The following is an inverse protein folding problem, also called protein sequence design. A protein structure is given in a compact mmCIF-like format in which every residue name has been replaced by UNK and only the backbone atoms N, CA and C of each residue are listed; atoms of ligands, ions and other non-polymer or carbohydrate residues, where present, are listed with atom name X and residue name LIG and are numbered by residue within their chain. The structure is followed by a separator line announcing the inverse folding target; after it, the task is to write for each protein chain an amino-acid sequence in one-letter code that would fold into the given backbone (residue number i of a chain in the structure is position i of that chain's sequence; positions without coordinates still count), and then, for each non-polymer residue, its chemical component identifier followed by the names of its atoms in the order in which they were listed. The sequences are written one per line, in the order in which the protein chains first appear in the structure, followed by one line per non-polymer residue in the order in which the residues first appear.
data_IF_303408756612
#
_entry.id   IF_303408756612
#
_cell.length_a   1.000
_cell.length_b   1.000
_cell.length_c   1.000
_cell.angle_alpha   90.00
_cell.angle_beta   90.00
_cell.angle_gamma   90.00
#
_symmetry.space_group_name_H-M   'P 1'
#
loop_
_entity.id
_entity.type
_entity.pdbx_description
1 polymer ?
#
# COMPACT_ATOMS: atom_id res chain seq x y z
N UNK A 1 -26.70 -32.53 68.01
CA UNK A 1 -27.45 -32.40 66.70
C UNK A 1 -27.62 -31.42 66.08
N UNK A 2 -27.02 -30.40 66.40
CA UNK A 2 -27.10 -29.19 66.01
C UNK A 2 -25.95 -28.73 65.14
N UNK A 3 -24.85 -29.30 65.58
CA UNK A 3 -23.58 -29.15 65.28
C UNK A 3 -23.50 -29.75 63.83
N UNK A 4 -23.61 -30.67 63.57
CA UNK A 4 -23.96 -31.70 62.23
C UNK A 4 -24.86 -30.82 60.94
N UNK A 5 -26.13 -30.15 61.41
CA UNK A 5 -26.80 -29.44 60.18
C UNK A 5 -26.20 -28.35 59.82
N UNK A 6 -25.55 -27.37 61.15
CA UNK A 6 -25.20 -26.27 60.65
C UNK A 6 -23.59 -26.59 59.89
N UNK A 7 -22.70 -27.78 59.78
CA UNK A 7 -21.68 -28.52 59.03
C UNK A 7 -22.06 -28.66 57.27
N UNK A 8 -23.65 -29.45 57.34
CA UNK A 8 -23.98 -29.34 56.20
C UNK A 8 -24.63 -28.62 55.09
N UNK A 9 -24.68 -27.06 55.93
CA UNK A 9 -24.89 -26.37 55.52
C UNK A 9 -24.33 -25.51 54.97
N UNK A 10 -22.81 -25.44 55.91
CA UNK A 10 -22.02 -24.88 55.23
C UNK A 10 -21.04 -25.44 54.12
N UNK A 11 -21.17 -27.00 54.04
CA UNK A 11 -20.80 -28.02 52.77
C UNK A 11 -21.66 -27.59 51.96
N UNK A 12 -22.97 -27.47 51.87
CA UNK A 12 -23.71 -27.21 50.77
C UNK A 12 -23.79 -26.04 49.88
N UNK A 13 -23.32 -24.97 50.78
CA UNK A 13 -22.68 -23.70 50.31
C UNK A 13 -21.50 -23.47 49.64
N UNK A 14 -20.58 -24.00 50.10
CA UNK A 14 -19.66 -24.36 49.65
C UNK A 14 -19.49 -24.89 48.22
N UNK A 15 -20.12 -25.68 48.16
CA UNK A 15 -20.50 -26.68 47.09
C UNK A 15 -21.05 -25.75 45.82
N UNK A 16 -22.31 -25.36 46.06
CA UNK A 16 -22.77 -24.55 45.33
C UNK A 16 -21.76 -23.19 44.59
N UNK A 17 -21.16 -22.62 45.98
CA UNK A 17 -19.99 -21.88 45.06
C UNK A 17 -19.30 -22.72 43.77
N UNK A 18 -18.43 -23.89 44.32
CA UNK A 18 -18.11 -24.26 43.25
C UNK A 18 -18.39 -24.35 41.93
N UNK A 19 -19.82 -25.10 42.05
CA UNK A 19 -20.98 -24.98 40.67
C UNK A 19 -20.58 -24.09 39.96
N UNK A 20 -21.09 -22.88 40.53
CA UNK A 20 -21.25 -21.22 39.90
C UNK A 20 -20.06 -21.35 39.52
N UNK A 21 -19.07 -21.30 40.13
CA UNK A 21 -17.22 -20.90 39.55
C UNK A 21 -17.68 -21.50 38.25
N UNK A 22 -17.40 -23.10 37.98
CA UNK A 22 -17.61 -24.33 37.14
C UNK A 22 -18.14 -24.06 35.95
N UNK A 23 -19.49 -23.49 36.33
CA UNK A 23 -20.54 -22.83 35.24
C UNK A 23 -20.02 -22.33 34.52
N UNK A 24 -19.81 -21.04 34.81
CA UNK A 24 -19.30 -19.59 34.70
C UNK A 24 -17.90 -20.04 33.45
N UNK A 25 -16.47 -20.67 34.32
CA UNK A 25 -15.38 -21.07 33.41
C UNK A 25 -15.68 -21.85 32.70
N UNK A 26 -16.32 -22.95 32.19
CA UNK A 26 -17.16 -23.46 30.97
C UNK A 26 -17.86 -22.51 30.13
N UNK A 27 -18.68 -21.90 30.46
CA UNK A 27 -19.45 -20.79 29.31
C UNK A 27 -18.30 -19.62 29.12
N UNK A 28 -17.06 -18.76 29.78
CA UNK A 28 -16.39 -18.58 29.29
C UNK A 28 -15.08 -19.31 28.56
N UNK A 29 -14.31 -20.52 28.22
CA UNK A 29 -14.05 -21.14 27.56
C UNK A 29 -14.97 -21.63 26.00
N UNK A 30 -15.88 -21.99 26.38
CA UNK A 30 -16.95 -21.80 25.02
C UNK A 30 -16.75 -20.71 24.42
N UNK A 31 -17.09 -19.83 24.79
CA UNK A 31 -17.11 -18.31 24.34
C UNK A 31 -15.97 -18.31 23.45
N UNK A 32 -14.46 -18.24 24.49
CA UNK A 32 -13.34 -17.94 23.75
C UNK A 32 -12.83 -19.23 22.67
N UNK A 33 -13.39 -20.79 22.96
CA UNK A 33 -13.68 -21.56 21.51
C UNK A 33 -13.96 -20.78 19.96
N UNK A 34 -15.64 -20.45 20.48
CA UNK A 34 -16.61 -19.98 19.69
C UNK A 34 -15.63 -18.98 18.44
N UNK A 35 -14.76 -17.65 19.58
CA UNK A 35 -14.37 -16.61 19.05
C UNK A 35 -12.87 -17.42 18.10
N UNK A 36 -12.22 -18.63 18.53
CA UNK A 36 -11.05 -18.36 17.91
C UNK A 36 -11.62 -19.45 16.53
N UNK A 37 -12.54 -20.65 16.86
CA UNK A 37 -13.32 -20.92 15.94
C UNK A 37 -13.38 -20.02 14.74
N UNK A 38 -14.44 -18.96 14.97
CA UNK A 38 -14.64 -17.56 13.53
C UNK A 38 -13.32 -16.64 13.48
N UNK A 39 -12.57 -16.76 14.09
CA UNK A 39 -11.20 -15.67 13.36
C UNK A 39 -10.48 -17.11 12.47
N UNK A 40 -10.37 -17.73 12.81
CA UNK A 40 -9.58 -18.86 12.28
C UNK A 40 -10.57 -19.41 10.74
N UNK A 41 -11.53 -19.42 10.40
CA UNK A 41 -13.05 -19.34 9.81
C UNK A 41 -12.43 -18.18 8.77
N UNK A 42 -12.32 -16.99 9.29
CA UNK A 42 -12.84 -15.72 8.70
C UNK A 42 -10.80 -15.78 7.79
N UNK A 43 -9.90 -15.76 8.61
CA UNK A 43 -8.53 -16.12 7.81
C UNK A 43 -8.26 -17.27 6.85
N UNK A 44 -9.07 -18.39 6.87
CA UNK A 44 -8.93 -18.92 5.66
C UNK A 44 -10.16 -18.44 4.91
N UNK A 45 -10.99 -18.20 4.96
CA UNK A 45 -11.71 -17.40 4.07
C UNK A 45 -10.71 -15.87 2.93
N UNK A 46 -9.82 -15.59 3.88
CA UNK A 46 -9.50 -14.44 3.39
C UNK A 46 -7.86 -15.12 2.37
N UNK A 47 -7.42 -16.03 3.28
CA UNK A 47 -6.54 -16.41 2.19
C UNK A 47 -7.00 -17.26 1.12
N UNK A 48 -8.20 -17.82 0.87
CA UNK A 48 -8.44 -18.79 0.20
C UNK A 48 -8.50 -17.32 -1.34
N UNK A 49 -9.31 -16.62 -0.55
CA UNK A 49 -9.22 -14.77 -1.56
C UNK A 49 -8.00 -14.53 -2.29
N UNK A 50 -7.12 -14.36 -1.26
CA UNK A 50 -5.89 -13.93 -1.55
C UNK A 50 -5.01 -14.76 -2.94
N UNK A 51 -5.24 -16.23 -2.40
CA UNK A 51 -4.43 -17.21 -3.32
C UNK A 51 -5.59 -17.12 -4.81
N UNK A 52 -6.86 -16.91 -4.58
CA UNK A 52 -7.61 -16.69 -6.37
C UNK A 52 -7.11 -15.40 -6.61
N UNK A 53 -6.71 -14.56 -6.16
CA UNK A 53 -6.42 -13.45 -6.56
C UNK A 53 -4.74 -13.11 -7.27
N UNK A 54 -4.19 -13.65 -6.28
CA UNK A 54 -2.47 -14.24 -6.75
C UNK A 54 -2.63 -14.64 -7.78
N UNK A 55 -3.05 -16.31 -8.10
CA UNK A 55 -3.07 -17.29 -9.15
C UNK A 55 -3.97 -16.17 -10.62
N UNK A 56 -4.84 -15.53 -10.38
CA UNK A 56 -5.18 -13.98 -11.92
C UNK A 56 -4.25 -13.56 -11.95
N UNK A 57 -3.55 -12.57 -10.89
CA UNK A 57 -1.86 -11.74 -11.11
C UNK A 57 -1.22 -12.68 -11.96
N UNK A 58 -1.06 -13.92 -11.29
CA UNK A 58 0.21 -14.44 -12.03
C UNK A 58 -0.14 -15.36 -13.51
N UNK A 59 -1.28 -15.52 -13.69
CA UNK A 59 -1.89 -15.80 -15.01
C UNK A 59 -1.56 -14.47 -15.86
N UNK A 60 -2.34 -13.04 -15.78
CA UNK A 60 -2.06 -11.85 -16.43
C UNK A 60 -0.29 -11.74 -16.71
N UNK A 61 0.52 -11.48 -15.67
CA UNK A 61 2.01 -11.74 -15.49
C UNK A 61 2.48 -12.43 -16.70
N UNK A 62 1.97 -13.63 -16.30
CA UNK A 62 2.80 -14.67 -17.43
C UNK A 62 2.10 -14.51 -18.89
N UNK A 63 0.50 -13.91 -19.25
CA UNK A 63 0.19 -14.09 -20.55
C UNK A 63 1.14 -12.16 -21.02
N UNK A 64 1.37 -11.69 -20.20
CA UNK A 64 2.08 -10.45 -20.40
C UNK A 64 3.40 -10.68 -21.22
N UNK A 65 4.19 -11.71 -20.35
CA UNK A 65 5.63 -11.92 -20.46
C UNK A 65 5.42 -12.58 -22.05
N UNK A 66 4.59 -13.68 -21.94
CA UNK A 66 4.62 -14.43 -23.14
C UNK A 66 4.53 -13.28 -24.46
N UNK A 67 4.02 -12.17 -24.26
CA UNK A 67 3.49 -11.43 -25.24
C UNK A 67 4.83 -10.12 -25.86
N UNK A 68 5.42 -9.96 -24.29
CA UNK A 68 6.45 -9.07 -24.71
C UNK A 68 8.22 -10.51 -25.15
N UNK A 69 8.14 -11.52 -25.21
CA UNK A 69 8.69 -12.63 -25.81
C UNK A 69 8.55 -12.91 -27.02
N UNK A 70 7.27 -12.83 -27.12
CA UNK A 70 7.19 -13.10 -29.00
C UNK A 70 6.77 -12.07 -30.09
N UNK A 71 8.06 -10.78 -28.87
CA UNK A 71 7.43 -9.40 -30.10
C UNK A 71 9.28 -9.43 -30.50
N UNK A 72 9.01 -9.08 -31.48
CA UNK A 72 10.87 -9.03 -32.27
C UNK A 72 11.45 -7.70 -31.13
N UNK A 73 12.47 -8.20 -30.98
CA UNK A 73 13.33 -7.38 -30.58
C UNK A 73 13.18 -6.02 -31.27
N UNK A 74 13.51 -4.53 -30.64
CA UNK A 74 13.83 -3.42 -31.73
C UNK A 74 15.47 -3.66 -32.68
N UNK A 75 15.27 -3.32 -33.39
CA UNK A 75 16.85 -3.04 -34.16
C UNK A 75 17.88 -2.79 -33.00
N UNK A 76 18.90 -3.66 -33.59
CA UNK A 76 20.08 -3.42 -32.37
C UNK A 76 20.47 -1.57 -32.48
N UNK A 77 20.40 -0.96 -33.12
CA UNK A 77 20.61 0.41 -33.43
C UNK A 77 19.43 0.96 -32.10
N UNK A 78 18.17 0.90 -32.54
CA UNK A 78 17.54 1.76 -31.91
C UNK A 78 17.58 1.33 -30.39
N UNK A 79 18.04 0.02 -30.00
CA UNK A 79 18.64 -0.31 -28.63
C UNK A 79 19.49 0.89 -28.40
N UNK A 80 21.14 0.97 -28.90
CA UNK A 80 22.07 1.43 -28.59
C UNK A 80 21.29 3.37 -28.77
N UNK A 81 20.52 3.98 -29.26
CA UNK A 81 19.96 4.78 -29.55
C UNK A 81 19.50 5.31 -27.79
N UNK A 82 18.61 3.85 -27.77
CA UNK A 82 17.98 4.56 -26.31
C UNK A 82 18.27 4.50 -24.91
N UNK A 83 19.58 3.96 -25.27
CA UNK A 83 20.33 3.04 -24.14
C UNK A 83 21.39 4.47 -23.86
N UNK A 84 21.62 5.50 -25.06
CA UNK A 84 22.40 6.08 -25.02
C UNK A 84 21.55 7.10 -24.74
N UNK A 85 20.50 7.82 -24.78
CA UNK A 85 19.41 8.47 -24.51
C UNK A 85 19.76 8.41 -23.11
N UNK A 86 19.24 7.28 -22.00
CA UNK A 86 18.86 7.47 -21.12
C UNK A 86 20.04 7.38 -20.58
N UNK A 87 21.00 6.88 -20.31
CA UNK A 87 22.23 7.49 -19.62
C UNK A 87 22.48 8.83 -20.12
N UNK A 88 21.89 9.70 -21.01
CA UNK A 88 22.19 11.25 -21.16
C UNK A 88 21.28 11.82 -20.58
N UNK A 89 20.29 11.34 -20.30
CA UNK A 89 18.85 11.62 -19.24
C UNK A 89 19.38 11.78 -17.77
N UNK A 90 19.97 10.84 -17.87
CA UNK A 90 20.75 10.42 -16.00
C UNK A 90 22.18 11.44 -15.93
N UNK A 91 22.82 11.49 -16.79
CA UNK A 91 23.60 12.52 -16.79
C UNK A 91 23.31 13.98 -16.49
N UNK A 92 21.75 13.98 -16.81
CA UNK A 92 21.12 15.35 -16.88
C UNK A 92 20.15 16.00 -15.77
N UNK A 93 19.56 14.50 -14.99
CA UNK A 93 18.90 14.73 -13.50
C UNK A 93 19.53 15.71 -12.73
N UNK A 94 21.03 15.31 -12.14
CA UNK A 94 21.19 16.21 -11.20
C UNK A 94 20.99 17.82 -11.86
N UNK A 95 21.07 17.95 -12.79
CA UNK A 95 20.96 19.47 -13.59
C UNK A 95 19.45 20.22 -13.40
N UNK A 96 18.25 18.70 -13.50
CA UNK A 96 17.31 19.35 -13.59
C UNK A 96 16.64 19.04 -12.41
N UNK A 97 17.72 18.41 -11.33
CA UNK A 97 16.47 18.58 -9.70
C UNK A 97 16.04 19.42 -8.88
N UNK A 98 16.79 20.35 -9.10
CA UNK A 98 15.94 21.90 -8.42
C UNK A 98 14.96 22.28 -8.90
N UNK A 99 14.74 21.91 -10.39
CA UNK A 99 13.72 22.64 -11.08
C UNK A 99 12.57 21.34 -11.00
N UNK A 100 13.09 20.01 -11.10
CA UNK A 100 11.48 19.27 -10.78
C UNK A 100 11.35 19.29 -9.60
N UNK A 101 11.77 19.43 -8.37
CA UNK A 101 11.53 19.42 -7.20
C UNK A 101 11.40 21.13 -6.72
N UNK A 102 10.82 22.02 -7.80
CA UNK A 102 9.93 23.32 -7.98
C UNK A 102 10.56 24.36 -7.03
N UNK A 103 12.29 23.70 -6.96
CA UNK A 103 12.89 24.80 -6.21
C UNK A 103 14.05 26.15 -6.99
N UNK A 104 13.84 25.24 -8.64
CA UNK A 104 15.13 25.89 -9.17
C UNK A 104 13.99 26.41 -10.44
N UNK A 105 14.78 27.68 -11.20
CA UNK A 105 14.35 28.04 -12.38
C UNK A 105 14.54 26.88 -13.17
N UNK A 106 13.76 27.24 -14.53
CA UNK A 106 13.34 26.41 -16.09
C UNK A 106 14.83 25.88 -16.44
N UNK A 107 15.16 25.06 -16.77
CA UNK A 107 16.76 24.71 -17.23
C UNK A 107 16.20 25.47 -19.11
N UNK A 108 17.06 26.20 -19.17
CA UNK A 108 17.35 26.86 -20.57
C UNK A 108 17.65 26.23 -21.54
N UNK A 109 17.05 25.46 -22.07
CA UNK A 109 17.73 24.82 -23.55
C UNK A 109 18.68 24.90 -24.10
N UNK A 110 19.63 24.73 -24.52
CA UNK A 110 21.14 24.48 -25.43
C UNK A 110 20.45 24.80 -26.40
N UNK A 111 20.37 26.07 -26.78
CA UNK A 111 19.29 26.65 -28.03
C UNK A 111 19.33 28.14 -27.64
N UNK A 112 18.39 28.52 -26.92
CA UNK A 112 17.65 29.95 -26.52
C UNK A 112 19.05 30.96 -26.61
N UNK A 113 19.66 31.03 -26.57
CA UNK A 113 20.13 32.22 -26.73
C UNK A 113 19.91 32.95 -28.12
N UNK A 114 18.86 33.60 -28.29
CA UNK A 114 18.61 34.48 -29.10
C UNK A 114 17.85 35.86 -28.88
N UNK A 115 18.56 36.74 -28.39
CA UNK A 115 18.03 38.56 -28.70
C UNK A 115 16.94 39.01 -27.54
N UNK A 116 17.51 38.45 -26.68
CA UNK A 116 16.60 39.52 -24.93
C UNK A 116 17.10 41.50 -25.45
N UNK A 117 16.61 42.04 -26.52
CA UNK A 117 16.87 43.33 -26.74
C UNK A 117 15.26 43.41 -25.68
N UNK A 118 16.41 44.52 -24.84
CA UNK A 118 15.27 45.29 -23.87
C UNK A 118 15.01 46.46 -24.35
N UNK A 119 13.36 46.32 -24.13
CA UNK A 119 12.61 47.65 -24.19
C UNK A 119 11.40 47.74 -23.49
N UNK A 120 11.41 48.71 -22.55
CA UNK A 120 10.50 49.22 -21.65
C UNK A 120 9.80 49.29 -22.44
N UNK A 121 8.29 49.59 -22.21
CA UNK A 121 7.10 50.68 -21.50
C UNK A 121 5.52 49.48 -21.98
N UNK A 122 5.07 49.68 -20.46
CA UNK A 122 3.55 50.35 -20.11
C UNK A 122 2.51 49.62 -21.08
N UNK A 123 1.58 49.40 -20.64
CA UNK A 123 0.06 49.47 -20.85
C UNK A 123 -0.88 48.32 -19.96
N UNK A 124 -2.01 48.28 -19.30
CA UNK A 124 -3.08 47.38 -18.72
C UNK A 124 -3.40 46.79 -19.83
N UNK A 125 -3.79 45.45 -19.51
CA UNK A 125 -5.74 44.65 -18.95
C UNK A 125 -4.99 43.43 -18.70
N UNK A 126 -6.61 43.02 -18.08
CA UNK A 126 -6.96 41.87 -17.52
C UNK A 126 -7.06 40.65 -19.10
N UNK A 127 -6.84 39.33 -18.39
CA UNK A 127 -7.88 38.43 -18.53
C UNK A 127 -6.94 37.05 -18.02
N UNK A 128 -7.54 36.22 -17.00
CA UNK A 128 -7.28 34.99 -16.73
C UNK A 128 -8.16 34.38 -17.80
N UNK A 129 -7.31 33.20 -18.19
CA UNK A 129 -8.47 32.03 -17.79
C UNK A 129 -7.60 30.93 -17.32
N UNK A 130 -8.52 30.57 -15.96
CA UNK A 130 -8.49 29.40 -15.50
C UNK A 130 -7.38 28.07 -15.27
N UNK A 131 -6.85 28.19 -14.04
CA UNK A 131 -6.59 26.79 -13.12
C UNK A 131 -7.08 25.68 -13.18
N UNK A 132 -6.76 24.74 -13.83
CA UNK A 132 -7.00 23.21 -13.53
C UNK A 132 -5.56 22.45 -13.34
N UNK A 133 -5.44 22.35 -12.51
CA UNK A 133 -4.35 20.66 -12.37
C UNK A 133 -4.31 20.92 -10.82
N UNK A 134 -4.88 20.55 -10.13
CA UNK A 134 -4.65 19.84 -8.43
C UNK A 134 -5.53 19.13 -8.33
N UNK A 135 -5.25 17.72 -8.78
CA UNK A 135 -6.08 16.69 -8.48
C UNK A 135 -4.93 15.40 -8.38
N UNK A 136 -4.03 15.01 -9.05
CA UNK A 136 -3.50 13.96 -8.95
C UNK A 136 -1.92 14.08 -7.73
N UNK A 137 -1.92 15.13 -7.39
CA UNK A 137 -0.92 14.90 -6.17
C UNK A 137 -0.80 13.89 -4.71
N UNK A 138 -2.25 13.60 -4.53
CA UNK A 138 -2.50 13.15 -3.13
C UNK A 138 -2.68 11.91 -2.95
N UNK A 139 -2.32 11.13 -3.65
CA UNK A 139 -2.04 9.46 -4.07
C UNK A 139 -1.45 8.52 -3.73
N UNK A 140 0.26 9.21 -2.93
CA UNK A 140 1.17 8.75 -3.00
C UNK A 140 2.19 8.94 -1.70
N UNK A 141 1.18 8.35 -0.20
CA UNK A 141 1.64 8.04 0.66
C UNK A 141 2.58 6.61 0.50
N UNK A 142 3.95 6.78 0.81
CA UNK A 142 4.69 5.55 1.30
C UNK A 142 4.20 5.19 2.35
N UNK A 143 3.79 4.40 2.97
CA UNK A 143 3.66 3.87 4.51
C UNK A 143 2.78 1.85 3.84
N UNK A 144 4.04 1.61 4.51
CA UNK A 144 3.94 0.05 5.13
C UNK A 144 4.08 -1.31 3.83
N UNK A 145 5.53 -0.45 3.07
CA UNK A 145 6.36 -1.99 2.76
C UNK A 145 6.55 -3.10 3.33
N UNK A 146 6.77 -2.86 4.79
CA UNK A 146 6.27 -3.80 5.90
C UNK A 146 5.62 -5.16 5.78
N UNK A 147 4.62 -4.78 5.34
CA UNK A 147 3.44 -6.18 5.24
C UNK A 147 3.77 -7.09 4.55
N UNK A 148 4.44 -6.81 3.06
CA UNK A 148 4.98 -8.00 2.24
C UNK A 148 5.45 -9.13 2.60
N UNK A 149 6.45 -8.94 3.74
CA UNK A 149 7.56 -9.92 3.91
C UNK A 149 6.73 -11.24 5.21
N UNK A 150 5.54 -10.79 5.65
CA UNK A 150 4.94 -12.06 5.92
C UNK A 150 4.07 -12.78 5.80
N UNK A 151 3.65 -12.80 4.03
CA UNK A 151 2.81 -13.52 3.46
C UNK A 151 3.32 -14.76 2.37
N UNK A 152 4.76 -14.65 2.66
CA UNK A 152 5.27 -16.26 2.06
C UNK A 152 6.14 -17.25 3.12
N UNK A 153 5.14 -17.35 4.44
CA UNK A 153 5.42 -18.20 5.36
C UNK A 153 4.23 -19.06 5.53
#
# INVERSE_FOLDING_TARGET
MESHLTHEMELSKKYEEILKKRTSLLQEMESLNEKHKNKKKQQAMDSEAAVKRNAELLHDLQKIENHLKTRSLPHPEIVSLETRYWASVEEKIPEWEPFLLGRGPTPVRDGDKSHRKTRRKKGSSQDSPHTYCDQFASSLQPKNWNMIIFAVS
#
